data_IF_896582151737
#
_entry.id   IF_896582151737
#
_cell.length_a   1.000
_cell.length_b   1.000
_cell.length_c   1.000
_cell.angle_alpha   90.00
_cell.angle_beta   90.00
_cell.angle_gamma   90.00
#
_symmetry.space_group_name_H-M   'P 1'
#
loop_
_entity.id
_entity.type
_entity.pdbx_description
1 polymer ?
#
# COMPACT_ATOMS: atom_id res chain seq x y z
N UNK A 1 21.50 2.36 33.74
CA UNK A 1 21.49 2.82 32.64
C UNK A 1 20.35 2.44 31.75
N UNK A 2 19.55 2.80 31.21
CA UNK A 2 18.03 2.75 30.31
C UNK A 2 19.11 2.45 29.28
N UNK A 3 18.55 0.93 28.97
CA UNK A 3 19.28 0.87 27.46
C UNK A 3 18.56 1.50 26.90
N UNK A 4 18.98 1.77 25.19
CA UNK A 4 18.58 2.05 24.00
C UNK A 4 17.95 1.17 23.31
N UNK A 5 16.63 1.46 23.72
CA UNK A 5 15.68 0.24 23.23
C UNK A 5 15.79 0.17 21.68
N UNK A 6 16.03 1.49 21.10
CA UNK A 6 16.17 1.07 19.62
C UNK A 6 17.15 0.47 19.08
N UNK A 7 18.45 0.25 20.25
CA UNK A 7 19.92 0.24 19.46
C UNK A 7 19.37 -1.49 20.34
N UNK A 8 18.65 -1.79 21.20
CA UNK A 8 18.31 -3.21 21.45
C UNK A 8 17.79 -3.76 20.25
N UNK A 9 16.59 -3.29 20.13
CA UNK A 9 15.79 -3.64 18.85
C UNK A 9 16.23 -4.09 17.50
N UNK A 10 17.28 -2.54 17.58
CA UNK A 10 17.87 -2.94 16.03
C UNK A 10 18.79 -4.14 16.07
N UNK A 11 19.66 -4.36 17.30
CA UNK A 11 20.76 -5.93 17.53
C UNK A 11 20.13 -6.64 17.20
N UNK A 12 18.57 -6.88 17.91
CA UNK A 12 17.92 -7.95 18.05
C UNK A 12 17.88 -8.77 16.64
N UNK A 13 17.02 -7.46 15.25
CA UNK A 13 16.37 -8.03 13.95
C UNK A 13 18.13 -8.28 13.51
N UNK A 14 19.20 -7.59 13.41
CA UNK A 14 20.32 -8.05 12.82
C UNK A 14 20.75 -9.39 13.42
N UNK A 15 20.64 -9.83 14.78
CA UNK A 15 20.78 -11.07 14.81
C UNK A 15 20.37 -12.08 14.22
N UNK A 16 18.78 -12.14 14.10
CA UNK A 16 17.75 -12.71 13.47
C UNK A 16 17.80 -13.21 12.31
N UNK A 17 18.40 -11.87 11.51
CA UNK A 17 18.21 -11.81 9.99
C UNK A 17 19.67 -12.59 9.67
N UNK A 18 20.26 -13.11 10.65
CA UNK A 18 21.36 -13.72 10.34
C UNK A 18 21.83 -15.18 10.77
N UNK A 19 20.45 -15.63 10.75
CA UNK A 19 20.29 -16.88 11.24
C UNK A 19 20.06 -17.71 9.74
N UNK A 20 20.39 -18.43 9.53
CA UNK A 20 19.93 -19.18 7.73
C UNK A 20 18.73 -19.34 7.36
N UNK A 21 17.19 -19.74 8.28
CA UNK A 21 16.01 -19.83 7.80
C UNK A 21 15.18 -18.72 8.25
N UNK A 22 15.85 -17.80 8.35
CA UNK A 22 15.11 -16.13 9.27
C UNK A 22 15.72 -14.98 7.83
N UNK A 23 16.88 -15.43 6.99
CA UNK A 23 17.11 -14.02 6.35
C UNK A 23 16.20 -13.20 6.01
N UNK A 24 14.74 -13.88 5.76
CA UNK A 24 13.65 -13.01 5.12
C UNK A 24 13.09 -12.43 6.47
N UNK A 25 12.91 -12.88 7.50
CA UNK A 25 12.36 -12.39 8.62
C UNK A 25 12.20 -10.65 8.84
N UNK A 26 11.02 -10.41 8.54
CA UNK A 26 10.56 -9.19 9.31
C UNK A 26 10.52 -8.89 10.65
N UNK A 27 11.47 -7.84 10.80
CA UNK A 27 10.66 -7.22 12.15
C UNK A 27 10.16 -6.10 12.36
N UNK A 28 9.38 -6.00 12.99
CA UNK A 28 8.36 -4.73 12.75
C UNK A 28 8.39 -4.45 14.43
N UNK A 29 8.11 -3.03 15.12
CA UNK A 29 8.27 -2.37 15.96
C UNK A 29 7.34 -1.07 16.32
N UNK A 30 6.56 -0.82 17.07
CA UNK A 30 5.65 0.79 17.09
C UNK A 30 6.54 1.02 18.06
N UNK A 31 6.42 3.07 17.65
CA UNK A 31 7.50 3.61 18.93
C UNK A 31 7.35 3.40 20.48
N UNK A 32 8.63 3.82 20.86
CA UNK A 32 9.09 3.58 22.26
C UNK A 32 7.34 3.62 23.51
N UNK A 33 6.98 3.13 24.70
CA UNK A 33 6.00 3.35 25.37
C UNK A 33 6.53 3.91 26.83
N UNK A 34 5.76 4.59 27.25
CA UNK A 34 6.23 4.71 28.96
C UNK A 34 5.56 3.75 29.65
N UNK A 35 4.48 4.09 29.15
CA UNK A 35 3.18 3.19 30.32
C UNK A 35 2.91 2.29 29.62
N UNK A 36 2.53 0.55 30.63
CA UNK A 36 2.70 -0.91 30.10
C UNK A 36 0.67 -0.65 29.50
N UNK A 37 0.04 0.42 30.22
CA UNK A 37 -1.27 -0.05 29.18
C UNK A 37 -1.02 0.40 27.74
N UNK A 38 -0.63 0.99 27.45
CA UNK A 38 -0.17 1.27 26.37
C UNK A 38 0.65 0.34 25.21
N UNK A 39 1.25 -0.90 25.70
CA UNK A 39 1.69 -2.08 25.36
C UNK A 39 1.15 -3.61 24.22
N UNK A 40 -0.50 -2.70 24.63
CA UNK A 40 -1.29 -3.92 23.28
C UNK A 40 -1.64 -2.93 22.24
N UNK A 41 -1.67 -1.67 22.87
CA UNK A 41 -1.55 -0.57 21.17
C UNK A 41 -0.20 -0.78 20.84
N UNK A 42 0.73 -0.77 21.22
CA UNK A 42 2.17 -1.38 20.60
C UNK A 42 2.39 -2.17 19.84
N UNK A 43 1.94 -3.41 20.70
CA UNK A 43 1.99 -4.51 19.66
C UNK A 43 0.57 -4.91 18.77
N UNK A 44 -0.08 -4.52 18.70
CA UNK A 44 -1.41 -4.19 16.93
C UNK A 44 -0.93 -3.48 16.29
N UNK A 45 0.36 -2.29 16.75
CA UNK A 45 0.73 -1.39 15.44
C UNK A 45 2.00 -2.46 14.46
N UNK A 46 3.09 -2.93 15.90
CA UNK A 46 3.81 -3.49 15.17
C UNK A 46 3.30 -4.55 14.31
N UNK A 47 2.95 -5.74 14.80
CA UNK A 47 1.97 -6.35 13.79
C UNK A 47 1.58 -6.05 12.84
N UNK A 48 0.49 -4.95 12.47
CA UNK A 48 -0.15 -4.21 11.55
C UNK A 48 1.04 -3.94 10.67
N UNK A 49 2.53 -3.32 11.38
CA UNK A 49 3.13 -2.92 10.60
C UNK A 49 3.74 -4.54 9.76
N UNK A 50 4.33 -5.04 10.32
CA UNK A 50 4.34 -6.15 9.95
C UNK A 50 3.56 -7.22 8.74
N UNK A 51 2.69 -6.92 8.92
CA UNK A 51 1.13 -7.49 7.82
C UNK A 51 1.41 -6.55 6.40
N UNK A 52 1.68 -5.17 6.75
CA UNK A 52 1.81 -4.57 5.61
C UNK A 52 3.31 -4.92 5.26
N UNK A 53 4.23 -5.08 5.77
CA UNK A 53 5.60 -4.99 4.94
C UNK A 53 5.40 -6.56 4.01
N UNK A 54 4.63 -7.69 4.69
CA UNK A 54 4.52 -9.13 4.43
C UNK A 54 3.94 -9.18 2.93
N UNK A 55 2.84 -8.32 2.78
CA UNK A 55 1.82 -8.20 1.51
C UNK A 55 2.10 -7.32 0.39
N UNK A 56 3.45 -6.65 0.52
CA UNK A 56 4.29 -5.76 -0.33
C UNK A 56 4.91 -6.82 -0.88
N UNK A 57 4.53 -6.96 -1.69
CA UNK A 57 5.34 -8.40 -2.65
C UNK A 57 6.63 -7.18 -2.97
N UNK A 58 6.87 -6.06 -3.00
CA UNK A 58 7.83 -5.19 -3.45
C UNK A 58 8.73 -5.75 -2.42
N UNK A 59 9.88 -6.55 -2.31
CA UNK A 59 11.15 -6.86 -1.90
C UNK A 59 11.81 -5.78 -2.15
N UNK A 60 11.40 -4.47 -2.66
CA UNK A 60 12.30 -3.21 -3.24
C UNK A 60 12.75 -1.59 -2.29
N UNK A 61 12.07 -1.84 -1.13
CA UNK A 61 12.11 -0.97 -0.26
C UNK A 61 13.51 -1.05 0.75
N UNK A 62 14.53 -0.78 0.70
CA UNK A 62 15.56 -0.32 1.24
C UNK A 62 15.28 -0.64 2.87
N UNK A 63 14.38 -1.38 3.54
CA UNK A 63 13.63 -1.19 4.43
C UNK A 63 15.22 -1.43 5.94
N UNK A 64 14.78 -0.37 6.71
CA UNK A 64 15.75 -0.78 8.14
C UNK A 64 15.53 -2.06 8.53
N UNK A 65 16.67 -2.12 9.11
CA UNK A 65 16.32 -3.59 9.93
C UNK A 65 15.24 -3.88 11.10
N UNK A 66 14.94 -2.92 11.49
CA UNK A 66 13.29 -2.74 12.35
C UNK A 66 12.55 -1.94 11.34
N UNK A 67 11.66 -2.38 10.81
CA UNK A 67 10.59 -1.65 10.17
C UNK A 67 9.64 -0.82 11.24
N UNK A 68 9.36 0.55 11.05
CA UNK A 68 8.36 0.95 11.82
C UNK A 68 6.93 1.50 11.22
N UNK A 69 5.71 2.26 12.08
CA UNK A 69 4.63 2.87 11.18
C UNK A 69 5.43 3.70 10.25
N UNK A 70 6.48 4.71 10.62
CA UNK A 70 6.88 5.78 9.22
C UNK A 70 7.41 5.39 8.30
N UNK A 71 8.21 3.81 8.31
CA UNK A 71 8.97 3.36 7.24
C UNK A 71 7.94 2.75 6.07
N UNK A 72 6.64 2.46 6.67
CA UNK A 72 5.79 1.78 5.31
C UNK A 72 4.73 2.70 4.71
N UNK A 73 5.27 3.50 4.44
CA UNK A 73 4.79 5.22 3.64
C UNK A 73 3.32 5.12 3.48
N UNK A 74 2.43 5.72 2.31
CA UNK A 74 1.23 5.29 1.93
C UNK A 74 0.33 3.68 2.13
N UNK A 75 1.64 2.69 1.14
CA UNK A 75 0.82 1.70 1.14
C UNK A 75 0.36 0.94 2.54
N UNK A 76 1.38 1.57 2.91
CA UNK A 76 1.63 0.66 4.37
C UNK A 76 0.50 1.16 5.65
N UNK A 77 0.44 2.65 5.35
CA UNK A 77 -0.71 3.19 6.25
C UNK A 77 -2.34 2.56 5.66
N UNK A 78 -2.04 2.76 4.34
CA UNK A 78 -3.60 1.84 3.40
C UNK A 78 -4.15 1.07 4.74
N UNK A 79 -3.04 0.04 4.58
CA UNK A 79 -2.87 -1.39 4.96
C UNK A 79 -3.60 -1.30 6.61
N UNK A 80 -2.45 -0.46 7.13
CA UNK A 80 -3.46 -0.39 8.66
C UNK A 80 -4.88 0.08 8.85
N UNK A 81 -5.23 0.65 7.42
CA UNK A 81 -7.04 1.12 7.87
C UNK A 81 -7.37 0.00 6.77
N UNK A 82 -6.96 -1.11 6.44
CA UNK A 82 -7.92 -2.06 5.53
C UNK A 82 -9.13 -2.30 6.26
N UNK A 83 -9.44 -2.42 7.59
CA UNK A 83 -10.71 -2.95 8.70
C UNK A 83 -11.58 -1.56 9.05
N UNK A 84 -11.22 -0.62 8.53
CA UNK A 84 -11.36 0.91 8.96
C UNK A 84 -12.48 0.85 8.37
N UNK A 85 -13.86 1.11 8.24
CA UNK A 85 -14.59 1.08 7.77
C UNK A 85 -15.72 2.42 6.97
N UNK A 86 -14.56 3.54 7.55
CA UNK A 86 -14.46 4.56 6.35
C UNK A 86 -14.04 4.36 5.68
N UNK A 87 -12.59 3.77 5.88
CA UNK A 87 -11.56 3.94 4.67
C UNK A 87 -11.98 2.97 3.61
N UNK A 88 -13.22 1.29 3.88
CA UNK A 88 -13.69 0.93 3.13
C UNK A 88 -14.74 1.52 2.25
N UNK A 89 -15.44 2.90 2.86
CA UNK A 89 -16.84 3.12 2.47
C UNK A 89 -16.07 4.29 1.16
N UNK A 90 -14.97 4.92 1.37
CA UNK A 90 -14.19 5.82 0.45
C UNK A 90 -13.61 4.72 -0.55
N UNK A 91 -13.27 3.81 -0.48
CA UNK A 91 -12.81 2.73 -1.43
C UNK A 91 -13.83 2.45 -2.60
N UNK A 92 -14.82 1.85 -2.53
CA UNK A 92 -16.57 1.88 -2.56
C UNK A 92 -16.40 2.29 -3.50
N UNK A 93 -17.03 3.27 -2.73
CA UNK A 93 -17.46 5.22 -2.98
C UNK A 93 -16.88 5.52 -4.45
N UNK A 94 -14.78 5.86 -4.29
CA UNK A 94 -14.43 6.15 -5.57
C UNK A 94 -14.12 5.13 -6.75
N UNK A 95 -14.52 3.48 -6.48
CA UNK A 95 -14.63 3.05 -7.51
C UNK A 95 -15.73 2.50 -7.70
N UNK A 96 -16.88 2.45 -7.54
CA UNK A 96 -18.15 1.92 -7.22
C UNK A 96 -18.24 1.36 -9.38
N UNK A 97 -18.30 2.55 -9.88
CA UNK A 97 -18.12 2.64 -11.23
C UNK A 97 -17.47 1.12 -11.85
N UNK A 98 -16.13 1.69 -11.62
CA UNK A 98 -15.65 0.23 -12.14
C UNK A 98 -15.85 -1.13 -11.53
N UNK A 99 -15.94 -1.37 -9.95
CA UNK A 99 -16.44 -2.44 -9.60
C UNK A 99 -17.51 -2.88 -9.85
N UNK A 100 -18.71 -1.94 -10.21
CA UNK A 100 -19.68 -2.57 -11.03
C UNK A 100 -20.35 -2.58 -12.36
N UNK A 101 -19.25 -2.32 -13.01
CA UNK A 101 -18.83 -2.32 -14.80
C UNK A 101 -18.81 -3.86 -14.62
N UNK A 102 -18.82 -3.91 -16.21
CA UNK A 102 -18.90 -5.79 -16.49
C UNK A 102 -17.55 -5.61 -17.29
N UNK A 103 -16.58 -4.38 -17.31
CA UNK A 103 -15.52 -4.24 -18.24
C UNK A 103 -14.26 -4.80 -17.10
N UNK A 104 -14.07 -6.17 -16.96
CA UNK A 104 -12.99 -6.60 -15.87
C UNK A 104 -11.79 -5.95 -16.16
N UNK A 105 -11.13 -5.87 -17.22
CA UNK A 105 -10.06 -4.79 -17.99
C UNK A 105 -9.51 -3.83 -17.59
N UNK A 106 -10.59 -2.72 -17.02
CA UNK A 106 -9.98 -1.80 -17.07
C UNK A 106 -9.75 -1.43 -15.50
N UNK A 107 -9.94 -1.98 -14.64
CA UNK A 107 -9.41 -2.01 -13.21
C UNK A 107 -7.90 -2.45 -13.38
N UNK A 108 -7.42 -3.35 -13.88
CA UNK A 108 -5.79 -3.48 -14.33
C UNK A 108 -5.21 -2.51 -15.15
N UNK A 109 -5.63 -2.05 -15.87
CA UNK A 109 -5.01 -0.87 -16.74
C UNK A 109 -5.06 0.72 -15.87
N UNK A 110 -6.00 0.81 -15.08
CA UNK A 110 -5.92 1.97 -14.40
C UNK A 110 -4.82 1.98 -12.76
N UNK A 111 -4.57 0.27 -12.54
CA UNK A 111 -3.20 0.26 -11.98
C UNK A 111 -2.28 0.21 -12.27
N UNK A 112 -2.13 -0.43 -13.16
CA UNK A 112 -0.56 0.46 -14.36
C UNK A 112 -0.32 1.91 -14.37
N UNK A 113 -1.43 1.95 -14.69
CA UNK A 113 -1.44 3.91 -15.26
C UNK A 113 -1.26 4.57 -13.66
N UNK A 114 -1.92 4.36 -13.01
CA UNK A 114 -1.70 4.92 -11.27
C UNK A 114 -0.17 4.77 -11.17
N UNK A 115 0.37 3.51 -11.45
CA UNK A 115 1.96 2.89 -10.92
C UNK A 115 2.68 3.18 -11.37
N UNK A 116 2.48 3.54 -13.01
CA UNK A 116 3.36 4.28 -13.62
C UNK A 116 3.75 5.59 -13.55
N UNK A 117 2.93 6.66 -12.72
CA UNK A 117 3.03 7.87 -12.92
C UNK A 117 2.17 8.54 -13.36
N UNK A 118 1.32 7.70 -13.88
CA UNK A 118 0.28 8.24 -14.98
C UNK A 118 0.78 8.80 -16.58
N UNK A 119 1.79 7.43 -16.47
CA UNK A 119 2.89 7.92 -18.01
C UNK A 119 2.04 7.13 -19.39
N UNK A 120 0.96 7.30 -19.77
CA UNK A 120 0.12 6.98 -21.15
C UNK A 120 1.08 6.24 -21.80
N UNK A 121 2.22 6.45 -22.18
CA UNK A 121 2.89 5.73 -23.34
C UNK A 121 3.55 4.30 -21.97
N UNK A 122 3.59 4.57 -21.33
CA UNK A 122 4.83 3.24 -20.34
C UNK A 122 3.38 2.28 -20.17
N UNK A 123 2.14 3.09 -19.47
CA UNK A 123 1.04 2.21 -19.86
C UNK A 123 0.84 1.44 -20.94
N UNK A 124 0.68 2.27 -22.45
CA UNK A 124 0.01 1.42 -22.98
C UNK A 124 1.27 0.09 -23.56
N UNK A 125 3.00 0.63 -23.71
CA UNK A 125 3.40 -0.67 -23.77
C UNK A 125 3.08 -1.75 -23.06
N UNK A 126 3.08 -1.59 -21.61
CA UNK A 126 3.01 -2.58 -20.66
C UNK A 126 1.52 -3.43 -20.78
N UNK A 127 1.06 -2.26 -21.36
CA UNK A 127 -0.69 -3.49 -21.44
C UNK A 127 -0.67 -3.83 -22.99
N UNK A 128 0.37 -4.11 -23.84
CA UNK A 128 0.51 -4.05 -25.01
C UNK A 128 -0.29 -3.78 -26.07
N UNK A 129 -1.07 -2.70 -25.64
CA UNK A 129 -1.81 -1.74 -26.73
C UNK A 129 -1.03 -0.72 -27.42
N UNK A 130 -1.94 0.39 -28.51
CA UNK A 130 -2.02 1.21 -28.77
C UNK A 130 -2.12 2.17 -28.33
N UNK A 131 -1.73 3.71 -28.58
CA UNK A 131 -1.84 4.55 -27.98
C UNK A 131 -3.40 5.14 -27.83
N UNK A 132 -4.18 5.03 -28.96
CA UNK A 132 -5.30 5.34 -28.84
C UNK A 132 -6.18 4.32 -28.60
N UNK A 133 -5.94 2.87 -28.25
CA UNK A 133 -6.72 1.82 -27.90
C UNK A 133 -6.95 2.45 -26.25
N UNK A 134 -5.13 2.69 -25.53
CA UNK A 134 -5.19 3.08 -24.01
C UNK A 134 -6.19 4.44 -23.55
N UNK A 135 -6.07 5.37 -24.83
CA UNK A 135 -6.98 6.65 -24.48
C UNK A 135 -7.76 6.51 -24.33
N UNK A 136 -8.42 5.71 -25.29
CA UNK A 136 -9.97 5.07 -24.86
C UNK A 136 -10.27 4.35 -23.55
N UNK A 137 -9.90 3.79 -23.18
CA UNK A 137 -9.48 2.53 -22.16
C UNK A 137 -9.93 3.89 -20.86
N UNK A 138 -9.00 5.09 -21.18
CA UNK A 138 -8.80 5.83 -19.75
C UNK A 138 -9.69 6.97 -20.07
N UNK A 139 -10.19 7.27 -20.99
CA UNK A 139 -11.51 7.99 -21.13
C UNK A 139 -13.01 7.04 -20.25
N UNK A 140 -13.31 5.76 -20.85
CA UNK A 140 -14.02 5.08 -20.49
C UNK A 140 -14.27 5.11 -18.81
N UNK A 141 -12.83 4.92 -18.15
CA UNK A 141 -12.84 4.66 -16.75
C UNK A 141 -13.21 6.04 -16.66
N UNK A 142 -12.87 6.97 -16.34
CA UNK A 142 -12.93 8.39 -16.29
C UNK A 142 -14.43 8.66 -16.18
N UNK A 143 -15.24 8.30 -17.13
CA UNK A 143 -16.68 8.01 -17.35
C UNK A 143 -17.21 7.30 -16.31
N UNK A 144 -16.90 5.81 -16.31
CA UNK A 144 -17.51 5.03 -15.36
C UNK A 144 -16.96 6.01 -13.44
N UNK A 145 -16.37 6.60 -13.40
CA UNK A 145 -15.78 6.89 -12.20
C UNK A 145 -16.21 8.36 -12.22
N UNK A 146 -16.63 9.01 -13.19
CA UNK A 146 -16.69 10.68 -12.49
C UNK A 146 -15.84 11.60 -12.57
N UNK A 147 -14.62 10.96 -12.73
CA UNK A 147 -13.53 11.93 -12.38
C UNK A 147 -12.50 12.15 -13.34
N UNK A 148 -11.68 13.26 -13.61
CA UNK A 148 -10.50 13.43 -14.01
C UNK A 148 -9.30 13.27 -13.25
N UNK A 149 -8.78 12.18 -14.76
CA UNK A 149 -7.29 11.66 -13.87
C UNK A 149 -5.98 12.52 -14.21
N UNK A 150 -6.33 13.82 -15.50
CA UNK A 150 -5.56 14.33 -15.45
C UNK A 150 -5.21 15.31 -14.52
N UNK A 151 -6.41 15.82 -13.66
CA UNK A 151 -6.63 16.67 -12.31
C UNK A 151 -5.46 15.59 -10.82
N UNK A 152 -4.92 16.24 -10.30
CA UNK A 152 -3.59 15.78 -9.12
C UNK A 152 -4.49 15.10 -8.10
N UNK A 153 -5.82 16.08 -7.73
CA UNK A 153 -6.27 15.85 -6.38
C UNK A 153 -7.08 14.45 -6.90
N UNK A 154 -7.69 14.58 -7.85
CA UNK A 154 -9.11 12.85 -8.42
C UNK A 154 -8.14 12.64 -8.78
N UNK A 155 -6.66 12.42 -9.34
CA UNK A 155 -6.06 11.04 -9.46
C UNK A 155 -5.39 10.12 -8.12
N UNK A 156 -5.09 11.79 -7.54
CA UNK A 156 -4.40 10.66 -5.88
C UNK A 156 -5.76 9.93 -4.91
N UNK A 157 -7.42 10.21 -5.10
CA UNK A 157 -8.04 10.02 -4.54
C UNK A 157 -8.35 8.32 -4.80
N UNK A 158 -8.78 8.18 -6.31
CA UNK A 158 -8.16 7.04 -6.95
C UNK A 158 -7.28 6.24 -6.18
N UNK A 159 -6.13 6.86 -6.75
CA UNK A 159 -4.73 5.82 -6.10
C UNK A 159 -4.89 5.56 -4.80
N UNK A 160 -5.31 5.94 -4.11
CA UNK A 160 -5.73 6.17 -2.46
C UNK A 160 -6.78 4.53 -2.57
N UNK A 161 -7.89 4.81 -2.98
CA UNK A 161 -8.91 4.15 -3.20
C UNK A 161 -8.23 2.44 -3.66
N UNK A 162 -7.92 2.13 -4.50
CA UNK A 162 -7.07 1.17 -5.25
C UNK A 162 -6.37 0.43 -4.40
N UNK A 163 -5.60 1.52 -3.74
CA UNK A 163 -4.75 0.83 -2.35
C UNK A 163 -5.53 0.45 -1.41
N UNK A 164 -6.53 0.92 -0.82
CA UNK A 164 -7.34 0.24 0.00
C UNK A 164 -8.45 -1.05 -0.23
N UNK A 165 -8.62 -1.25 -1.33
CA UNK A 165 -9.37 -1.82 -2.18
C UNK A 165 -8.60 -2.61 -2.41
N UNK A 166 -6.82 -3.00 -3.31
CA UNK A 166 -6.01 -4.08 -3.17
C UNK A 166 -5.86 -4.85 -1.67
N UNK A 167 -5.83 -3.99 -0.60
CA UNK A 167 -5.28 -4.16 0.83
C UNK A 167 -6.57 -4.86 1.55
N UNK A 168 -7.46 -4.82 0.66
CA UNK A 168 -9.17 -5.53 1.56
C UNK A 168 -8.63 -7.03 0.90
N UNK A 169 -8.22 -7.12 -0.65
CA UNK A 169 -8.23 -8.37 -1.32
C UNK A 169 -7.17 -9.33 -0.74
N UNK A 170 -6.16 -9.01 -0.44
CA UNK A 170 -4.82 -9.41 0.33
C UNK A 170 -5.10 -9.99 1.58
#
# INVERSE_FOLDING_TARGET
PDQDARALTAHFATRLRAEPDDSRAVVAAADARADWTDVPAGLREAQHVADAVADSAASALDLPPVVRLRDIHLRGLVRLLRDDPHVQSFAERELDGLLRGSDQDLLPVLRTYLATGRNKSRTAQLHHVSRPALYRRLEAIQGLLGVDLDDFEQAASVHIALLAHDAQQG
#
